data_IF_209775923948
#
_entry.id   IF_209775923948
#
_cell.length_a   1.000
_cell.length_b   1.000
_cell.length_c   1.000
_cell.angle_alpha   90.00
_cell.angle_beta   90.00
_cell.angle_gamma   90.00
#
_symmetry.space_group_name_H-M   'P 1'
#
loop_
_entity.id
_entity.type
_entity.pdbx_description
1 polymer ?
#
# COMPACT_ATOMS: atom_id res chain seq x y z
N UNK A 1 -1.97 3.67 17.07
CA UNK A 1 -3.42 3.43 16.53
C UNK A 1 -3.53 5.07 16.48
N UNK A 2 -3.91 5.82 17.54
CA UNK A 2 -3.96 7.11 17.35
C UNK A 2 -3.12 8.57 16.65
N UNK A 3 -2.51 8.33 16.20
CA UNK A 3 -1.44 8.90 15.52
C UNK A 3 -2.14 8.72 14.19
N UNK A 4 -2.55 7.75 13.40
CA UNK A 4 -2.75 7.72 12.18
C UNK A 4 -4.31 8.04 12.19
N UNK A 5 -5.23 7.79 13.18
CA UNK A 5 -7.08 8.28 13.11
C UNK A 5 -6.40 10.43 13.37
N UNK A 6 -5.46 10.93 14.03
CA UNK A 6 -5.06 12.47 14.24
C UNK A 6 -5.41 12.28 12.74
N UNK A 7 -4.36 12.14 12.22
CA UNK A 7 -3.59 12.62 10.81
C UNK A 7 -4.78 12.15 9.62
N UNK A 8 -5.86 10.98 9.54
CA UNK A 8 -6.95 10.85 8.56
C UNK A 8 -7.82 11.88 9.04
N UNK A 9 -8.06 12.39 10.32
CA UNK A 9 -9.02 13.43 10.97
C UNK A 9 -8.50 14.58 10.62
N UNK A 10 -7.44 15.06 10.63
CA UNK A 10 -6.93 16.82 10.97
C UNK A 10 -6.20 17.51 9.42
N UNK A 11 -5.38 15.97 8.88
CA UNK A 11 -4.48 16.39 7.40
C UNK A 11 -5.42 15.88 6.57
N UNK A 12 -4.68 15.98 5.17
CA UNK A 12 -5.04 15.10 3.67
C UNK A 12 -3.31 14.75 3.52
N UNK A 13 -3.34 13.40 3.53
CA UNK A 13 -2.38 12.82 2.60
C UNK A 13 -2.67 12.30 1.25
N UNK A 14 -1.82 13.65 0.54
CA UNK A 14 -1.99 14.24 -0.99
C UNK A 14 -1.44 12.78 -1.32
N UNK A 15 0.04 12.09 -1.31
CA UNK A 15 0.29 11.28 -2.27
C UNK A 15 1.38 10.05 -0.83
N UNK A 16 1.46 9.03 -1.19
CA UNK A 16 2.18 7.97 -0.98
C UNK A 16 3.13 7.37 -1.90
N UNK A 17 4.31 7.00 -1.53
CA UNK A 17 5.02 6.08 -2.22
C UNK A 17 5.58 4.94 -1.21
N UNK A 18 5.23 3.90 -1.47
CA UNK A 18 5.03 2.49 -0.89
C UNK A 18 6.69 1.99 -1.11
N UNK A 19 7.37 1.80 -0.68
CA UNK A 19 9.11 1.44 -1.53
C UNK A 19 9.04 -0.13 -0.98
N UNK A 20 10.26 -1.19 -2.14
CA UNK A 20 10.82 -2.54 -1.41
C UNK A 20 12.19 -1.93 -0.38
N UNK A 21 12.04 -3.25 0.46
CA UNK A 21 13.47 -3.19 1.05
C UNK A 21 14.68 -2.61 1.10
N UNK A 22 15.11 -2.24 1.08
CA UNK A 22 16.95 -2.11 0.52
C UNK A 22 16.79 -0.29 0.41
N UNK A 23 16.14 0.50 0.25
CA UNK A 23 16.26 1.99 0.33
C UNK A 23 17.37 2.52 1.08
N UNK A 24 17.18 2.20 2.03
CA UNK A 24 17.87 2.32 3.26
C UNK A 24 18.55 1.66 4.28
N UNK A 25 19.42 0.67 3.76
CA UNK A 25 19.63 -0.33 4.35
C UNK A 25 19.20 -1.83 3.93
N UNK A 26 19.73 -3.01 4.78
CA UNK A 26 19.73 -4.18 3.77
C UNK A 26 18.09 -4.44 4.80
N UNK A 27 17.52 -4.06 6.11
CA UNK A 27 16.64 -4.96 7.05
C UNK A 27 15.31 -4.31 6.73
N UNK A 28 15.30 -2.87 6.03
CA UNK A 28 13.62 -2.37 6.27
C UNK A 28 13.50 -1.52 5.09
N UNK A 29 11.83 -2.04 5.02
CA UNK A 29 11.16 -1.31 4.29
C UNK A 29 11.28 -0.22 4.37
N UNK A 30 10.43 1.14 2.98
CA UNK A 30 10.51 2.14 3.36
C UNK A 30 9.20 2.82 3.08
N UNK A 31 9.01 3.62 3.15
CA UNK A 31 7.73 4.70 2.48
C UNK A 31 7.97 5.98 3.14
N UNK A 32 7.69 7.26 1.75
CA UNK A 32 7.46 8.83 1.79
C UNK A 32 6.02 8.79 1.07
N UNK A 33 6.01 10.08 1.81
CA UNK A 33 4.43 10.74 1.93
C UNK A 33 4.59 12.41 2.14
N UNK A 34 3.31 12.56 1.50
CA UNK A 34 3.16 14.36 1.18
C UNK A 34 2.37 14.35 2.51
N UNK A 35 2.06 15.48 3.31
CA UNK A 35 0.83 15.07 4.15
C UNK A 35 0.35 16.32 3.88
N UNK A 36 -0.27 16.97 3.75
CA UNK A 36 -1.37 18.77 3.84
C UNK A 36 -1.80 18.82 5.07
N UNK A 37 -1.51 20.00 5.70
CA UNK A 37 -2.56 20.63 6.74
C UNK A 37 -3.85 21.34 6.28
N UNK A 38 -4.92 20.77 5.85
CA UNK A 38 -5.93 20.93 5.51
C UNK A 38 -7.37 19.97 5.88
N UNK A 39 -8.39 20.66 5.71
CA UNK A 39 -9.61 20.21 6.35
C UNK A 39 -10.74 19.83 5.25
N UNK A 40 -10.10 20.26 3.52
CA UNK A 40 -10.84 20.30 2.67
C UNK A 40 -10.65 18.60 1.95
N UNK A 41 -11.11 18.75 1.20
CA UNK A 41 -11.35 17.26 0.15
C UNK A 41 -10.17 16.35 0.14
N UNK A 42 -10.34 15.13 1.36
CA UNK A 42 -9.41 14.27 1.18
C UNK A 42 -9.18 12.73 0.38
N UNK A 43 -8.59 13.50 -0.98
CA UNK A 43 -8.34 12.34 -1.57
C UNK A 43 -6.88 12.67 -2.11
N UNK A 44 -6.34 11.19 -2.45
CA UNK A 44 -4.81 11.63 -2.65
C UNK A 44 -4.40 10.34 -3.54
N UNK A 45 -3.16 9.91 -3.64
CA UNK A 45 -2.76 9.75 -5.24
C UNK A 45 -1.50 8.51 -4.82
N UNK A 46 -1.61 7.44 -4.62
CA UNK A 46 -0.60 6.39 -3.90
C UNK A 46 -0.17 5.29 -4.86
N UNK A 47 1.12 5.04 -4.93
CA UNK A 47 2.20 4.54 -5.29
C UNK A 47 2.38 3.10 -4.63
N UNK A 48 2.40 1.73 -5.26
CA UNK A 48 2.89 0.30 -4.47
C UNK A 48 4.02 -0.09 -5.27
N UNK A 49 5.16 0.08 -5.00
CA UNK A 49 6.35 -0.90 -6.01
C UNK A 49 6.77 -1.41 -5.58
N UNK A 50 5.77 -2.50 -4.63
CA UNK A 50 6.23 -3.80 -4.28
C UNK A 50 5.05 -4.73 -3.18
N UNK A 51 5.23 -5.69 -4.36
CA UNK A 51 4.00 -6.65 -3.58
C UNK A 51 3.95 -7.30 -2.13
N UNK A 52 5.41 -7.82 -1.30
CA UNK A 52 5.33 -8.28 -0.27
C UNK A 52 6.20 -7.60 0.71
N UNK A 53 5.75 -7.82 1.85
CA UNK A 53 6.85 -7.08 2.92
C UNK A 53 7.91 -6.94 2.80
N UNK A 54 8.64 -8.17 2.63
CA UNK A 54 9.64 -8.71 2.57
C UNK A 54 10.49 -9.15 1.01
N UNK A 55 9.98 -8.42 0.09
CA UNK A 55 10.71 -8.38 -1.49
C UNK A 55 11.73 -6.95 -1.38
N UNK A 56 13.27 -7.55 -2.08
CA UNK A 56 14.62 -6.65 -2.57
C UNK A 56 14.14 -6.36 -3.29
N UNK A 57 14.23 -5.00 -4.09
CA UNK A 57 14.48 -4.36 -5.13
C UNK A 57 16.00 -3.84 -4.98
N UNK A 58 16.39 -3.83 -6.78
CA UNK A 58 17.41 -2.93 -7.18
C UNK A 58 16.88 -1.88 -7.19
N UNK A 59 17.90 -1.08 -6.72
CA UNK A 59 17.00 0.60 -6.41
C UNK A 59 17.05 1.36 -7.86
N UNK A 60 18.09 0.98 -9.30
CA UNK A 60 17.56 1.35 -10.41
C UNK A 60 16.44 0.50 -10.91
N UNK A 61 15.67 -0.30 -10.36
CA UNK A 61 14.55 -1.55 -11.12
C UNK A 61 13.46 -0.64 -10.56
N UNK A 62 13.72 -0.12 -9.06
CA UNK A 62 12.95 0.58 -8.57
C UNK A 62 12.53 1.94 -9.00
N UNK A 63 13.45 2.49 -9.55
CA UNK A 63 13.28 3.85 -9.97
C UNK A 63 12.57 3.86 -11.57
N UNK A 64 12.88 2.56 -12.49
CA UNK A 64 12.39 2.32 -13.61
C UNK A 64 11.34 2.27 -13.84
N UNK A 65 10.41 1.16 -13.07
CA UNK A 65 9.37 0.77 -12.66
C UNK A 65 8.30 2.50 -12.29
N UNK A 66 8.92 3.26 -11.17
CA UNK A 66 8.18 4.15 -11.34
C UNK A 66 7.54 4.95 -12.05
N UNK A 67 9.29 5.40 -13.45
CA UNK A 67 9.19 6.03 -14.31
C UNK A 67 8.15 5.74 -15.20
N UNK A 68 8.46 4.39 -15.38
CA UNK A 68 7.21 3.97 -16.67
C UNK A 68 5.72 3.78 -16.18
N UNK A 69 5.67 3.74 -14.39
CA UNK A 69 4.57 4.20 -14.21
C UNK A 69 3.81 5.33 -14.06
N UNK A 70 4.80 6.50 -14.44
CA UNK A 70 4.59 7.72 -14.52
C UNK A 70 4.03 8.46 -15.80
N UNK A 71 4.78 7.82 -16.70
CA UNK A 71 4.52 7.63 -18.36
C UNK A 71 2.83 6.54 -18.91
N UNK A 72 2.84 5.60 -17.95
CA UNK A 72 1.37 4.90 -18.10
C UNK A 72 1.23 4.64 -16.74
N UNK A 73 0.03 5.28 -16.70
CA UNK A 73 -1.00 5.48 -15.12
C UNK A 73 -1.39 3.98 -15.40
N UNK A 74 -1.30 3.27 -16.41
CA UNK A 74 -2.21 1.67 -16.22
C UNK A 74 -0.98 0.57 -16.01
N UNK A 75 0.38 0.62 -16.02
CA UNK A 75 1.45 -0.38 -16.47
C UNK A 75 1.46 -0.86 -14.86
N UNK A 76 1.03 -2.11 -15.07
CA UNK A 76 1.35 -2.85 -14.18
C UNK A 76 2.21 -4.14 -13.99
N UNK A 77 3.01 -4.75 -13.53
CA UNK A 77 4.05 -5.40 -13.01
C UNK A 77 3.81 -6.71 -12.41
N UNK A 78 4.43 -7.47 -12.59
CA UNK A 78 4.29 -9.03 -12.02
C UNK A 78 5.47 -9.21 -10.92
N UNK A 79 5.50 -8.95 -10.10
CA UNK A 79 5.88 -8.56 -8.47
C UNK A 79 6.87 -10.26 -8.70
N UNK A 80 5.83 -11.36 -8.45
CA UNK A 80 6.80 -12.96 -8.61
C UNK A 80 8.20 -13.03 -9.15
N UNK A 81 7.70 -12.59 -10.58
CA UNK A 81 8.72 -12.89 -11.55
C UNK A 81 10.31 -11.89 -11.77
N UNK A 82 9.95 -11.25 -10.60
CA UNK A 82 11.38 -10.09 -10.11
C UNK A 82 12.25 -11.05 -10.29
N UNK A 83 13.71 -10.67 -10.67
CA UNK A 83 15.17 -10.96 -10.75
C UNK A 83 15.91 -9.98 -10.37
N UNK A 84 16.91 -9.84 -9.53
CA UNK A 84 18.16 -8.62 -9.74
C UNK A 84 18.76 -8.46 -11.05
N UNK A 85 18.75 -9.81 -12.07
CA UNK A 85 19.34 -9.89 -13.12
C UNK A 85 18.49 -9.75 -14.13
N UNK A 86 17.66 -8.88 -13.99
CA UNK A 86 16.46 -8.58 -15.30
C UNK A 86 17.37 -7.20 -15.87
N UNK A 87 16.95 -7.53 -17.47
CA UNK A 87 17.45 -6.44 -18.05
C UNK A 87 17.15 -5.18 -18.20
N UNK A 88 15.58 -5.47 -18.17
CA UNK A 88 14.39 -4.38 -17.88
C UNK A 88 13.17 -4.76 -17.48
N UNK A 89 11.92 -3.76 -16.98
CA UNK A 89 10.99 -3.64 -16.23
C UNK A 89 9.92 -3.78 -17.21
N UNK A 90 9.42 -5.16 -17.29
CA UNK A 90 8.32 -4.98 -18.59
C UNK A 90 6.64 -4.81 -18.11
N UNK A 91 6.24 -4.25 -18.83
CA UNK A 91 4.79 -4.59 -18.57
C UNK A 91 3.95 -6.04 -18.54
N UNK A 92 3.21 -6.49 -17.90
CA UNK A 92 2.40 -7.36 -17.47
C UNK A 92 0.98 -7.54 -17.40
N UNK A 93 0.36 -7.77 -18.27
CA UNK A 93 -1.32 -7.52 -18.24
C UNK A 93 -1.62 -8.90 -16.77
N UNK A 94 -0.98 -9.63 -16.40
CA UNK A 94 -1.63 -10.59 -15.14
C UNK A 94 -0.37 -9.74 -13.97
N UNK A 95 0.16 -8.59 -14.36
CA UNK A 95 0.58 -8.11 -13.19
C UNK A 95 0.24 -7.13 -11.66
N UNK A 96 0.81 -6.59 -10.79
CA UNK A 96 -0.18 -5.80 -10.34
C UNK A 96 -0.30 -4.36 -10.33
N UNK A 97 -1.72 -3.69 -10.10
CA UNK A 97 -1.40 -2.45 -10.35
C UNK A 97 -0.96 -2.10 -9.16
N UNK A 98 0.02 -0.32 -9.89
CA UNK A 98 0.83 0.30 -9.00
C UNK A 98 0.25 1.50 -8.53
N UNK A 99 -0.27 2.00 -9.64
CA UNK A 99 -0.71 3.67 -9.59
C UNK A 99 -2.37 3.55 -8.76
N UNK A 100 -2.51 4.47 -7.62
CA UNK A 100 -3.64 4.48 -7.16
C UNK A 100 -4.50 5.95 -7.28
N UNK A 101 -5.24 6.23 -7.78
CA UNK A 101 -5.29 7.83 -8.27
C UNK A 101 -6.41 7.71 -7.33
N UNK A 102 -7.05 9.29 -7.11
CA UNK A 102 -8.13 9.68 -6.02
C UNK A 102 -9.01 8.56 -5.10
N UNK A 103 -7.83 8.29 -4.39
CA UNK A 103 -8.39 7.39 -3.01
C UNK A 103 -8.91 8.33 -2.05
N UNK A 104 -10.14 8.05 -1.26
CA UNK A 104 -10.73 8.78 -0.26
C UNK A 104 -10.48 8.46 0.75
N UNK A 105 -9.67 9.09 1.45
CA UNK A 105 -8.94 8.96 2.50
C UNK A 105 -9.74 8.58 3.89
N UNK A 106 -11.38 8.57 3.76
CA UNK A 106 -12.07 7.97 4.74
C UNK A 106 -12.35 6.31 4.30
N UNK A 107 -12.00 5.97 3.61
CA UNK A 107 -12.09 4.10 3.49
C UNK A 107 -10.68 3.88 4.00
N UNK A 108 -9.40 4.73 4.91
CA UNK A 108 -8.37 4.27 5.43
C UNK A 108 -9.85 3.71 7.10
N UNK A 109 -10.74 4.66 6.98
CA UNK A 109 -11.08 4.32 8.50
C UNK A 109 -11.97 2.92 8.39
N UNK A 110 -12.67 2.21 7.32
CA UNK A 110 -13.31 1.13 7.13
C UNK A 110 -12.52 -0.42 7.48
N UNK A 111 -11.12 -0.27 8.13
CA UNK A 111 -10.61 -1.08 8.57
C UNK A 111 -10.03 -1.12 10.33
N UNK A 112 -10.13 -2.04 11.12
CA UNK A 112 -10.06 -1.65 12.26
C UNK A 112 -8.41 -1.49 12.82
N UNK A 113 -8.33 -0.44 13.34
CA UNK A 113 -7.04 -0.14 13.37
C UNK A 113 -6.08 1.15 12.65
N UNK A 114 -7.19 1.48 11.84
CA UNK A 114 -7.52 2.31 10.39
C UNK A 114 -5.84 2.24 9.72
N UNK A 115 -5.92 1.23 9.03
CA UNK A 115 -4.42 1.20 7.96
C UNK A 115 -4.56 1.72 6.89
N UNK A 116 -3.33 2.75 6.38
CA UNK A 116 -3.55 3.54 5.32
C UNK A 116 -3.29 2.65 3.99
N UNK A 117 -4.66 1.81 3.63
CA UNK A 117 -4.67 0.39 2.88
C UNK A 117 -5.08 0.51 1.67
N UNK A 118 -4.83 1.47 0.96
CA UNK A 118 -5.23 2.23 -0.40
C UNK A 118 -5.55 1.33 -1.22
N UNK A 119 -4.74 0.04 -1.56
CA UNK A 119 -4.99 -1.07 -2.17
C UNK A 119 -5.47 -1.57 -2.13
N UNK A 120 -6.44 -1.82 -0.84
CA UNK A 120 -7.54 -2.97 -0.30
C UNK A 120 -8.87 -3.06 -1.15
N UNK A 121 -9.18 -4.37 -1.41
CA UNK A 121 -10.11 -4.12 -2.64
C UNK A 121 -11.86 -3.46 -1.26
N UNK A 122 -12.81 -3.00 -2.37
CA UNK A 122 -13.77 -2.73 -1.80
C UNK A 122 -14.67 -3.79 -1.24
N UNK A 123 -14.81 -4.93 -1.71
CA UNK A 123 -15.09 -6.25 -1.43
C UNK A 123 -14.52 -6.60 0.62
N UNK A 124 -13.12 -6.68 0.10
CA UNK A 124 -12.48 -6.53 1.47
C UNK A 124 -12.63 -5.56 2.71
N UNK A 125 -13.06 -4.19 2.53
CA UNK A 125 -13.37 -3.19 2.81
C UNK A 125 -14.92 -3.50 3.64
N UNK A 126 -15.77 -4.13 2.87
CA UNK A 126 -17.08 -4.36 3.00
C UNK A 126 -17.27 -5.55 4.01
N UNK A 127 -15.95 -6.44 4.49
CA UNK A 127 -15.95 -7.67 4.62
C UNK A 127 -15.97 -7.02 6.29
N UNK A 128 -15.17 -5.47 6.46
CA UNK A 128 -14.91 -5.40 7.91
C UNK A 128 -16.39 -4.54 8.66
N UNK A 129 -17.12 -3.87 7.56
CA UNK A 129 -17.79 -2.66 7.70
C UNK A 129 -18.84 -3.34 7.77
N UNK A 130 -19.63 -4.83 7.16
CA UNK A 130 -20.90 -5.14 7.09
C UNK A 130 -21.16 -6.44 7.72
N UNK A 131 -20.38 -7.13 8.16
CA UNK A 131 -20.48 -8.01 8.85
C UNK A 131 -20.09 -8.28 10.56
N UNK A 132 -20.77 -9.07 11.14
CA UNK A 132 -20.24 -9.46 12.52
C UNK A 132 -18.65 -9.65 12.59
N UNK A 133 -17.92 -9.28 13.34
CA UNK A 133 -16.76 -8.93 13.85
C UNK A 133 -16.46 -11.09 14.52
N UNK A 134 -15.23 -11.37 14.03
CA UNK A 134 -14.58 -12.98 14.35
C UNK A 134 -14.84 -12.74 16.07
N UNK A 135 -14.49 -11.96 16.96
CA UNK A 135 -14.44 -11.51 17.93
C UNK A 135 -15.62 -11.70 18.99
N UNK A 136 -16.76 -11.37 18.10
CA UNK A 136 -17.99 -11.09 18.83
C UNK A 136 -18.82 -12.93 18.54
N UNK A 137 -17.88 -13.79 17.90
CA UNK A 137 -18.46 -15.17 18.05
C UNK A 137 -17.82 -16.16 18.48
N UNK A 138 -16.62 -15.89 18.74
CA UNK A 138 -14.60 -16.46 19.09
C UNK A 138 -14.07 -15.58 20.10
N UNK A 139 -13.86 -16.10 20.87
CA UNK A 139 -12.44 -16.07 21.82
C UNK A 139 -11.37 -16.38 20.98
N UNK A 140 -10.05 -15.28 20.79
CA UNK A 140 -8.87 -16.03 20.59
C UNK A 140 -8.03 -16.78 21.36
N UNK A 141 -8.42 -18.06 20.99
CA UNK A 141 -7.55 -19.50 21.36
C UNK A 141 -6.17 -19.06 21.47
N UNK A 142 -5.16 -19.62 22.53
CA UNK A 142 -3.92 -19.78 22.03
C UNK A 142 -3.83 -21.11 21.14
N UNK A 143 -2.87 -20.73 20.51
CA UNK A 143 -2.51 -22.61 19.70
C UNK A 143 -1.81 -23.22 20.00
N UNK A 144 -0.92 -23.90 19.38
CA UNK A 144 0.11 -24.95 19.85
C UNK A 144 1.36 -24.00 20.52
N UNK A 145 1.60 -24.37 21.76
CA UNK A 145 3.00 -23.98 22.30
C UNK A 145 3.88 -24.61 22.63
N UNK A 146 5.20 -24.34 21.61
CA UNK A 146 6.36 -25.16 22.03
C UNK A 146 7.09 -24.48 23.10
#
# INVERSE_FOLDING_TARGET
EELRKKIIENNCIQSLLHLSRGVFGADFGASSAVIKNSKGEKTGTYFRLVERTFQEFDQKHLRTLFEKTLANRDFKYKFSDYTKEALDITYSEDGNRIYYPHVLQSNFTKIPGSPIGYWVSEKIQETFTGNRPLSAVANPCVGLQT
#
